data_IF_117819727768
#
_entry.id   IF_117819727768
#
_cell.length_a   1.000
_cell.length_b   1.000
_cell.length_c   1.000
_cell.angle_alpha   90.00
_cell.angle_beta   90.00
_cell.angle_gamma   90.00
#
_symmetry.space_group_name_H-M   'P 1'
#
loop_
_entity.id
_entity.type
_entity.pdbx_description
1 polymer ?
#
# COMPACT_ATOMS: atom_id res chain seq x y z
N UNK A 1 14.81 18.46 -6.05
CA UNK A 1 14.31 18.55 -3.95
C UNK A 1 13.85 17.29 -3.97
N UNK A 2 12.72 16.96 -4.30
CA UNK A 2 12.21 15.94 -3.70
C UNK A 2 12.90 14.92 -3.32
N UNK A 3 13.70 14.01 -4.30
CA UNK A 3 14.49 12.71 -3.96
C UNK A 3 15.73 13.05 -2.61
N UNK A 4 16.16 14.37 -3.03
CA UNK A 4 17.37 14.45 -1.64
C UNK A 4 16.48 14.20 -0.39
N UNK A 5 14.96 14.74 -0.02
CA UNK A 5 14.84 14.70 1.34
C UNK A 5 13.89 13.27 0.57
N UNK A 6 13.18 12.44 0.37
CA UNK A 6 13.55 11.31 0.43
C UNK A 6 14.84 10.68 0.52
N UNK A 7 15.77 10.71 0.28
CA UNK A 7 17.13 10.19 0.62
C UNK A 7 17.53 10.59 1.52
N UNK A 8 17.20 11.28 2.62
CA UNK A 8 17.77 11.77 3.74
C UNK A 8 16.74 11.11 5.29
N UNK A 9 15.49 10.83 4.44
CA UNK A 9 14.39 10.31 5.79
C UNK A 9 14.76 8.98 5.76
N UNK A 10 15.34 8.41 4.42
CA UNK A 10 15.61 6.78 4.22
C UNK A 10 17.22 7.05 4.95
N UNK A 11 17.77 7.79 4.86
CA UNK A 11 19.05 7.63 5.67
C UNK A 11 19.04 7.67 7.49
N UNK A 12 18.13 8.75 8.05
CA UNK A 12 17.94 8.85 9.31
C UNK A 12 17.29 7.41 9.60
N UNK A 13 16.54 6.78 8.59
CA UNK A 13 16.25 5.55 9.23
C UNK A 13 14.67 6.09 9.95
N UNK A 14 13.71 6.67 9.89
CA UNK A 14 12.90 7.37 10.26
C UNK A 14 11.56 6.59 10.23
N UNK A 15 11.27 5.74 9.15
CA UNK A 15 10.65 4.84 9.56
C UNK A 15 10.62 3.41 10.02
N UNK A 16 11.74 3.31 10.05
CA UNK A 16 12.45 1.98 10.99
C UNK A 16 12.09 2.76 12.38
N UNK A 17 12.56 3.71 12.70
CA UNK A 17 12.43 3.91 14.60
C UNK A 17 10.65 4.30 14.74
N UNK A 18 10.05 4.81 13.56
CA UNK A 18 8.40 4.63 13.67
C UNK A 18 8.21 3.16 13.95
N UNK A 19 8.34 2.52 13.25
CA UNK A 19 7.78 1.16 12.96
C UNK A 19 8.14 0.44 14.78
N UNK A 20 9.56 0.59 14.65
CA UNK A 20 9.83 0.07 16.38
C UNK A 20 9.44 1.01 17.60
N UNK A 21 8.78 2.32 17.37
CA UNK A 21 7.89 2.60 18.39
C UNK A 21 6.62 1.86 18.03
N UNK A 22 5.52 1.76 17.37
CA UNK A 22 4.45 1.12 17.00
C UNK A 22 4.78 0.11 17.40
N UNK A 23 5.54 -1.03 16.94
CA UNK A 23 5.67 -2.56 17.99
C UNK A 23 5.65 -2.35 19.10
N UNK A 24 6.73 -1.35 20.00
CA UNK A 24 6.77 -0.72 21.33
C UNK A 24 5.21 -0.67 21.93
N UNK A 25 4.58 -0.01 21.31
CA UNK A 25 3.10 0.31 21.50
C UNK A 25 2.24 -1.20 21.44
N UNK A 26 2.26 -2.16 20.74
CA UNK A 26 1.60 -3.54 20.83
C UNK A 26 1.04 -3.50 20.22
N UNK A 27 0.89 -2.32 18.97
CA UNK A 27 0.11 -2.18 17.80
C UNK A 27 1.07 -3.86 16.37
N UNK A 28 0.33 -4.89 17.43
CA UNK A 28 0.79 -6.21 16.60
C UNK A 28 -0.17 -6.16 15.11
N UNK A 29 -1.39 -6.18 15.77
CA UNK A 29 -2.58 -6.33 14.45
C UNK A 29 -2.57 -5.52 13.22
N UNK A 30 -2.50 -6.40 12.45
CA UNK A 30 -3.21 -4.90 10.83
C UNK A 30 -4.17 -4.29 10.79
N UNK A 31 -4.80 -4.66 11.60
CA UNK A 31 -6.09 -3.78 12.02
C UNK A 31 -5.53 -2.31 13.02
N UNK A 32 -5.28 -2.48 13.77
CA UNK A 32 -4.57 -1.27 14.68
C UNK A 32 -3.59 -0.35 13.41
N UNK A 33 -2.64 -1.19 12.73
CA UNK A 33 -1.81 -0.59 12.42
C UNK A 33 -2.58 0.02 11.07
N UNK A 34 -3.91 -0.51 10.45
CA UNK A 34 -4.74 0.04 9.46
C UNK A 34 -5.35 1.66 10.06
N UNK A 35 -5.82 1.63 11.35
CA UNK A 35 -6.18 2.71 11.49
C UNK A 35 -5.33 3.92 11.93
N UNK A 36 -3.98 3.71 12.61
CA UNK A 36 -2.75 5.13 12.72
C UNK A 36 -2.72 5.22 11.16
N UNK A 37 -2.78 4.19 10.04
CA UNK A 37 -2.00 4.67 9.00
C UNK A 37 -3.11 5.62 8.68
N UNK A 38 -4.44 5.28 8.90
CA UNK A 38 -5.86 6.29 7.96
C UNK A 38 -5.49 7.77 8.35
N UNK A 39 -5.62 7.70 10.01
CA UNK A 39 -5.59 8.73 10.95
C UNK A 39 -3.98 9.39 10.69
N UNK A 40 -2.66 8.82 10.29
CA UNK A 40 -1.83 9.59 9.91
C UNK A 40 -2.34 10.45 8.44
N UNK A 41 -2.52 9.54 7.48
CA UNK A 41 -2.96 9.99 6.28
C UNK A 41 -3.65 11.04 5.93
N UNK A 42 -4.91 11.35 6.62
CA UNK A 42 -6.10 11.86 6.93
C UNK A 42 -5.68 13.30 7.49
N UNK A 43 -4.71 13.34 8.66
CA UNK A 43 -3.74 14.65 8.86
C UNK A 43 -2.72 14.93 7.99
N UNK A 44 -2.35 14.13 7.36
CA UNK A 44 -0.61 14.65 6.32
C UNK A 44 -1.86 15.40 5.23
N UNK A 45 -2.55 14.94 4.25
CA UNK A 45 -3.78 15.25 3.57
C UNK A 45 -4.62 16.57 3.79
N UNK A 46 -4.48 16.95 5.23
CA UNK A 46 -5.12 18.40 5.63
C UNK A 46 -3.93 19.35 5.47
N UNK A 47 -2.84 19.16 5.50
CA UNK A 47 -1.93 19.92 5.97
C UNK A 47 -0.98 20.15 4.77
N UNK A 48 -1.19 19.11 3.60
CA UNK A 48 -0.07 19.29 2.88
C UNK A 48 -0.74 19.16 1.51
N UNK A 49 -0.24 19.50 0.34
CA UNK A 49 -1.40 19.03 -1.56
C UNK A 49 -1.36 17.22 -1.32
N UNK A 50 -1.93 17.11 -2.90
CA UNK A 50 -1.99 16.21 -2.35
C UNK A 50 -1.02 15.02 -3.35
N UNK A 51 -0.29 15.93 -4.09
CA UNK A 51 0.99 15.91 -5.06
C UNK A 51 1.82 15.36 -4.06
N UNK A 52 2.28 16.39 -3.00
CA UNK A 52 3.34 17.02 -2.42
C UNK A 52 3.48 15.77 -1.10
N UNK A 53 2.11 15.19 -0.83
CA UNK A 53 1.56 14.45 0.47
C UNK A 53 2.04 13.00 -0.18
N UNK A 54 1.02 12.42 -1.59
CA UNK A 54 2.16 11.11 -1.87
C UNK A 54 3.66 10.45 -1.74
N UNK A 55 4.51 11.94 -2.24
CA UNK A 55 5.69 12.07 -2.73
C UNK A 55 6.45 11.81 -1.20
N UNK A 56 5.67 12.36 0.02
CA UNK A 56 6.51 11.85 0.94
C UNK A 56 6.13 10.76 1.56
N UNK A 57 4.61 10.57 2.01
CA UNK A 57 4.15 9.32 2.60
C UNK A 57 4.39 8.33 2.26
N UNK A 58 4.37 8.10 0.37
CA UNK A 58 4.29 6.38 0.11
C UNK A 58 5.78 6.23 0.37
N UNK A 59 7.05 6.77 0.55
CA UNK A 59 8.44 6.02 1.01
C UNK A 59 8.18 5.77 2.27
N UNK A 60 7.35 6.65 2.88
CA UNK A 60 7.28 6.22 4.62
C UNK A 60 5.94 5.10 5.17
N UNK A 61 5.01 5.17 4.26
CA UNK A 61 4.33 3.87 4.36
C UNK A 61 4.65 2.23 3.74
N UNK A 62 5.73 2.51 2.68
CA UNK A 62 5.93 1.18 2.25
C UNK A 62 6.33 0.16 2.89
N UNK A 63 7.38 0.61 3.62
CA UNK A 63 8.07 -0.80 4.02
C UNK A 63 7.07 -0.70 5.53
N UNK A 64 6.22 -0.56 6.04
CA UNK A 64 5.19 -1.10 6.58
C UNK A 64 4.10 -1.56 6.09
N UNK A 65 3.56 -1.13 5.04
CA UNK A 65 2.75 -2.54 4.48
C UNK A 65 3.88 -3.49 4.06
N UNK A 66 5.01 -3.76 3.66
CA UNK A 66 5.57 -5.00 3.02
C UNK A 66 5.80 -5.85 4.55
N UNK A 67 5.51 -4.81 5.99
CA UNK A 67 6.01 -6.04 7.17
C UNK A 67 4.78 -6.86 7.11
N UNK A 68 3.33 -5.62 6.94
CA UNK A 68 1.89 -6.15 7.51
C UNK A 68 1.67 -7.05 6.05
N UNK A 69 2.45 -7.28 5.01
CA UNK A 69 1.87 -8.70 3.52
C UNK A 69 0.74 -7.61 2.92
N UNK A 70 0.75 -6.37 3.24
CA UNK A 70 -0.31 -5.56 2.14
C UNK A 70 -0.18 -5.49 1.02
N UNK A 71 -1.45 -6.07 0.27
CA UNK A 71 -1.42 -5.81 -1.24
C UNK A 71 -1.12 -4.46 -1.40
N UNK A 72 -0.42 -4.23 -2.90
CA UNK A 72 0.17 -2.51 -3.09
C UNK A 72 -1.11 -1.97 -3.52
N UNK A 73 -1.81 -2.48 -4.33
CA UNK A 73 -3.38 -1.87 -4.73
C UNK A 73 -4.52 -1.80 -3.62
N UNK A 74 -4.24 -2.46 -2.46
CA UNK A 74 -5.02 -1.99 -1.84
C UNK A 74 -4.59 -0.64 -0.75
N UNK A 75 -3.27 -0.66 -0.37
CA UNK A 75 -2.24 0.83 0.01
C UNK A 75 -2.98 1.52 -0.72
N UNK A 76 -2.86 1.51 -2.13
CA UNK A 76 -3.14 2.94 -3.14
C UNK A 76 -4.07 3.71 -3.18
N UNK A 77 -5.17 2.59 -3.16
CA UNK A 77 -6.69 2.70 -2.91
C UNK A 77 -6.93 4.11 -1.73
N UNK A 78 -6.53 3.01 -0.36
CA UNK A 78 -6.91 3.44 0.64
C UNK A 78 -6.53 4.83 0.72
N UNK A 79 -4.51 4.75 0.41
CA UNK A 79 -3.95 6.31 0.43
C UNK A 79 -4.45 7.62 -0.61
N UNK A 80 -5.13 6.94 -1.47
CA UNK A 80 -6.09 8.07 -2.79
C UNK A 80 -7.73 8.13 -1.93
N UNK A 81 -8.15 6.97 -1.37
CA UNK A 81 -9.08 8.08 -0.40
C UNK A 81 -8.90 8.34 0.77
N UNK A 82 -8.07 8.67 1.11
CA UNK A 82 -7.44 9.45 2.73
C UNK A 82 -7.36 10.75 2.01
N UNK A 83 -6.70 10.89 1.10
CA UNK A 83 -6.43 12.34 0.54
C UNK A 83 -7.62 13.03 0.04
N UNK A 84 -8.46 12.37 -0.57
CA UNK A 84 -9.64 13.03 -1.29
C UNK A 84 -10.69 13.23 -0.06
N UNK A 85 -10.75 13.12 0.96
CA UNK A 85 -11.50 12.70 2.59
C UNK A 85 -10.53 13.90 3.06
N UNK A 86 -9.41 13.77 3.10
CA UNK A 86 -8.94 15.18 3.82
C UNK A 86 -9.08 16.28 2.98
N UNK A 87 -9.23 16.65 1.57
CA UNK A 87 -9.43 17.68 0.39
C UNK A 87 -10.64 18.19 0.83
N UNK A 88 -11.52 17.52 1.78
CA UNK A 88 -13.26 17.39 2.19
C UNK A 88 -13.14 18.06 3.11
N UNK A 89 -12.39 17.46 4.51
CA UNK A 89 -12.32 17.97 5.76
C UNK A 89 -12.05 19.26 5.77
N UNK A 90 -12.32 19.85 6.75
CA UNK A 90 -12.26 21.36 7.32
C UNK A 90 -10.74 21.84 8.11
N UNK A 91 -9.35 21.41 7.44
CA UNK A 91 -8.39 22.81 7.69
C UNK A 91 -7.93 23.60 6.86
N UNK A 92 -7.79 22.44 5.37
CA UNK A 92 -7.18 23.30 3.64
C UNK A 92 -8.22 23.34 3.27
N UNK A 93 -9.47 22.38 3.26
CA UNK A 93 -10.90 21.98 2.27
C UNK A 93 -10.45 22.50 1.11
N UNK A 94 -9.57 22.22 0.10
CA UNK A 94 -9.66 23.01 -0.85
C UNK A 94 -10.48 23.14 -2.20
N UNK A 95 -11.07 21.88 -2.30
CA UNK A 95 -12.57 21.50 -3.13
C UNK A 95 -13.39 22.51 -2.82
N UNK A 96 -13.64 22.68 -1.42
CA UNK A 96 -14.79 23.90 -0.44
C UNK A 96 -14.42 24.98 -0.85
N UNK A 97 -13.39 25.62 -0.51
CA UNK A 97 -12.82 26.86 -1.08
C UNK A 97 -13.13 27.11 -2.28
N UNK A 98 -12.50 26.60 -3.20
CA UNK A 98 -12.42 26.90 -4.98
C UNK A 98 -14.23 26.79 -4.92
N UNK A 99 -14.78 25.90 -4.36
CA UNK A 99 -16.01 25.94 -4.70
C UNK A 99 -17.14 27.94 -4.18
N UNK A 100 -16.82 27.98 -3.13
CA UNK A 100 -16.89 29.12 -2.18
C UNK A 100 -16.74 30.13 -3.29
N UNK A 101 -15.26 30.12 -3.84
CA UNK A 101 -15.06 31.44 -4.73
C UNK A 101 -15.88 31.35 -6.27
N UNK A 102 -15.73 30.18 -6.68
CA UNK A 102 -16.89 30.28 -7.71
C UNK A 102 -18.77 30.62 -7.60
N UNK A 103 -19.12 30.39 -6.49
CA UNK A 103 -20.53 30.59 -6.10
C UNK A 103 -21.05 31.53 -5.31
N UNK A 104 -19.53 32.16 -4.94
CA UNK A 104 -19.94 33.31 -4.52
C UNK A 104 -20.53 33.14 -3.22
N UNK A 105 -20.56 32.03 -2.09
CA UNK A 105 -21.01 31.45 -0.94
C UNK A 105 -20.56 30.99 0.30
N UNK A 106 -20.26 31.39 1.50
CA UNK A 106 -19.41 30.78 2.49
C UNK A 106 -19.16 29.27 2.86
N UNK A 107 -18.44 29.55 2.80
CA UNK A 107 -17.82 28.08 2.90
C UNK A 107 -18.59 27.37 4.11
N UNK A 108 -19.26 27.82 5.51
CA UNK A 108 -19.81 26.79 5.73
C UNK A 108 -20.88 26.28 5.67
N UNK A 109 -21.81 26.98 4.66
CA UNK A 109 -22.94 26.59 4.16
C UNK A 109 -22.75 25.36 3.28
N UNK A 110 -21.49 25.61 2.28
CA UNK A 110 -21.00 24.77 1.30
C UNK A 110 -20.65 23.26 2.44
N UNK A 111 -20.28 23.47 3.48
CA UNK A 111 -19.83 22.19 4.48
C UNK A 111 -20.98 21.41 4.64
N UNK A 112 -21.61 22.35 5.08
CA UNK A 112 -23.37 21.15 5.62
C UNK A 112 -23.65 20.47 4.30
N UNK A 113 -23.84 21.01 3.16
CA UNK A 113 -24.58 20.13 1.87
C UNK A 113 -23.21 19.18 1.53
N UNK A 114 -21.91 19.15 1.79
CA UNK A 114 -21.37 18.29 1.16
C UNK A 114 -20.93 17.19 2.20
N UNK A 115 -21.39 17.26 3.93
CA UNK A 115 -20.89 16.70 4.78
C UNK A 115 -21.57 15.23 4.34
N UNK A 116 -23.05 15.20 4.02
CA UNK A 116 -22.89 13.83 3.58
C UNK A 116 -22.37 12.89 2.41
N UNK A 117 -21.80 13.71 1.80
CA UNK A 117 -20.70 13.02 1.01
C UNK A 117 -19.59 12.95 1.38
N UNK A 118 -19.38 13.74 2.10
CA UNK A 118 -17.84 13.51 3.20
C UNK A 118 -18.19 11.69 3.98
N UNK A 119 -19.23 11.67 4.34
CA UNK A 119 -19.68 10.72 5.32
C UNK A 119 -20.01 9.23 4.30
N UNK A 120 -20.17 9.33 2.37
CA UNK A 120 -20.19 8.24 2.20
C UNK A 120 -18.79 8.07 1.63
N UNK A 121 -17.85 9.04 1.92
CA UNK A 121 -16.68 9.01 1.50
C UNK A 121 -16.05 7.96 2.49
N UNK A 122 -15.90 8.50 3.76
CA UNK A 122 -15.47 8.01 5.11
C UNK A 122 -16.06 6.66 5.41
N UNK A 123 -17.21 6.45 5.04
CA UNK A 123 -17.88 5.04 4.87
C UNK A 123 -17.51 3.95 3.72
N UNK A 124 -16.97 3.98 2.66
CA UNK A 124 -15.94 3.90 1.61
C UNK A 124 -14.90 3.75 1.90
N UNK A 125 -14.01 4.29 3.02
CA UNK A 125 -12.50 4.04 3.34
C UNK A 125 -12.58 3.25 4.06
N UNK A 126 -13.37 3.35 5.18
CA UNK A 126 -13.82 2.13 6.07
C UNK A 126 -13.42 0.66 5.46
N UNK A 127 -14.78 0.65 4.50
CA UNK A 127 -14.94 -0.46 4.18
C UNK A 127 -13.88 -1.01 2.79
N UNK A 128 -13.44 -0.31 2.18
CA UNK A 128 -12.23 -0.53 1.37
C UNK A 128 -11.27 -0.78 2.51
N UNK A 129 -10.70 -0.37 3.54
CA UNK A 129 -9.97 -0.76 4.38
C UNK A 129 -9.85 -1.75 5.38
N UNK A 130 -10.95 -2.70 5.81
CA UNK A 130 -11.30 -3.40 6.21
C UNK A 130 -11.90 -4.78 5.43
N UNK A 131 -11.71 -4.32 4.15
CA UNK A 131 -12.02 -5.57 3.45
C UNK A 131 -11.03 -5.71 1.97
N UNK A 132 -10.14 -5.83 2.36
CA UNK A 132 -9.04 -6.11 1.35
C UNK A 132 -9.58 -7.12 -0.22
N UNK A 133 -10.78 -7.75 0.27
CA UNK A 133 -11.34 -8.15 -1.09
C UNK A 133 -11.78 -6.98 -2.34
N UNK A 134 -12.50 -5.87 -2.21
CA UNK A 134 -12.69 -5.01 -2.73
C UNK A 134 -11.93 -4.47 -3.78
N UNK A 135 -10.87 -4.36 -2.80
CA UNK A 135 -9.47 -3.71 -3.82
C UNK A 135 -8.83 -4.50 -4.49
N UNK A 136 -9.18 -5.74 -4.52
CA UNK A 136 -8.19 -7.11 -5.18
C UNK A 136 -9.43 -7.51 -6.21
N UNK A 137 -10.33 -7.38 -6.26
CA UNK A 137 -11.63 -8.01 -7.03
C UNK A 137 -10.58 -8.30 -8.69
N UNK A 138 -10.72 -6.76 -8.84
CA UNK A 138 -10.07 -6.42 -10.52
C UNK A 138 -8.89 -7.30 -10.86
N UNK A 139 -7.94 -7.22 -9.93
CA UNK A 139 -6.47 -7.79 -9.85
C UNK A 139 -6.35 -9.27 -9.92
N UNK A 140 -6.95 -10.16 -9.00
CA UNK A 140 -6.94 -11.28 -8.95
C UNK A 140 -6.86 -12.06 -10.68
N UNK A 141 -7.67 -11.75 -11.57
CA UNK A 141 -7.60 -12.45 -13.00
C UNK A 141 -6.42 -12.34 -13.25
N UNK A 142 -5.43 -11.39 -13.46
CA UNK A 142 -4.56 -10.91 -13.82
C UNK A 142 -3.43 -11.72 -13.13
N UNK A 143 -3.38 -12.02 -11.89
CA UNK A 143 -2.32 -12.98 -10.69
C UNK A 143 -2.80 -14.21 -11.46
N UNK A 144 -3.16 -14.72 -11.93
CA UNK A 144 -3.73 -15.76 -12.44
C UNK A 144 -3.14 -16.00 -13.44
N UNK A 145 -3.14 -14.95 -14.54
CA UNK A 145 -2.78 -14.64 -15.91
C UNK A 145 -1.54 -14.99 -15.86
N UNK A 146 -0.49 -14.02 -14.93
CA UNK A 146 0.88 -14.21 -14.81
C UNK A 146 1.51 -15.43 -14.31
N UNK A 147 0.68 -16.20 -13.33
CA UNK A 147 1.05 -17.71 -12.73
C UNK A 147 1.00 -18.28 -13.95
N UNK A 148 0.05 -18.45 -14.38
CA UNK A 148 -0.30 -19.64 -15.97
C UNK A 148 1.03 -19.52 -17.07
N UNK A 149 1.06 -17.72 -16.89
CA UNK A 149 2.53 -17.56 -17.82
C UNK A 149 3.70 -18.26 -17.45
N UNK A 150 4.07 -17.94 -16.07
CA UNK A 150 5.32 -18.71 -15.45
C UNK A 150 4.91 -19.71 -15.57
N UNK A 151 4.05 -20.64 -15.35
CA UNK A 151 4.31 -21.76 -15.66
C UNK A 151 4.76 -22.72 -17.21
N UNK A 152 3.47 -22.07 -17.87
CA UNK A 152 3.96 -22.05 -19.59
C UNK A 152 5.97 -22.28 -19.88
N UNK A 153 5.94 -20.88 -19.29
CA UNK A 153 7.67 -20.54 -19.26
C UNK A 153 8.63 -21.44 -18.66
N UNK A 154 8.16 -21.92 -17.64
CA UNK A 154 8.87 -22.90 -16.45
C UNK A 154 9.47 -21.61 -16.06
N UNK A 155 9.25 -20.67 -15.63
CA UNK A 155 10.07 -19.72 -14.98
C UNK A 155 9.47 -19.36 -13.37
N UNK A 156 9.98 -18.82 -12.45
CA UNK A 156 9.28 -18.55 -11.41
C UNK A 156 8.25 -17.06 -11.40
N UNK A 157 6.82 -17.21 -10.53
CA UNK A 157 6.29 -16.23 -11.02
C UNK A 157 6.24 -14.77 -10.53
N UNK A 158 7.60 -13.93 -10.05
CA UNK A 158 8.10 -13.57 -9.83
C UNK A 158 7.01 -11.79 -10.09
N UNK A 159 6.51 -11.79 -11.16
CA UNK A 159 5.86 -10.65 -12.02
C UNK A 159 4.11 -10.26 -10.47
N UNK A 160 3.46 -12.18 -10.76
CA UNK A 160 2.55 -12.30 -9.74
C UNK A 160 2.76 -11.82 -8.18
N UNK A 161 3.68 -11.97 -8.09
CA UNK A 161 4.05 -11.92 -6.37
C UNK A 161 4.49 -10.07 -6.28
N UNK A 162 4.83 -9.28 -7.02
CA UNK A 162 5.07 -8.01 -7.22
C UNK A 162 3.48 -7.24 -7.00
N UNK A 163 2.52 -8.10 -7.67
CA UNK A 163 0.76 -7.78 -7.51
C UNK A 163 0.36 -8.02 -6.08
N UNK A 164 0.49 -9.17 -5.61
CA UNK A 164 0.23 -9.20 -4.53
C UNK A 164 0.32 -8.84 -3.10
N UNK A 165 1.93 -8.48 -3.30
CA UNK A 165 2.18 -7.84 -2.05
C UNK A 165 2.77 -6.62 -2.16
N UNK A 166 3.33 -5.73 -1.32
CA UNK A 166 4.24 -4.71 -1.26
C UNK A 166 5.70 -5.12 -1.03
N UNK A 167 6.62 -5.34 -2.03
CA UNK A 167 8.14 -6.16 -1.76
C UNK A 167 8.93 -4.57 -1.51
N UNK A 168 9.69 -5.12 -0.63
CA UNK A 168 10.81 -3.86 0.01
C UNK A 168 12.26 -4.07 -1.28
N UNK A 169 12.52 -5.33 -1.94
CA UNK A 169 13.38 -4.66 -3.13
C UNK A 169 12.38 -5.26 -4.33
N UNK A 170 11.90 -4.90 -5.16
CA UNK A 170 11.32 -4.94 -6.65
C UNK A 170 12.54 -5.86 -7.27
N UNK A 171 13.64 -5.75 -7.25
CA UNK A 171 14.50 -6.20 -8.14
C UNK A 171 14.80 -7.92 -8.00
N UNK A 172 14.33 -7.90 -6.55
CA UNK A 172 14.54 -9.62 -6.11
C UNK A 172 12.89 -9.73 -5.49
N UNK A 173 11.90 -9.70 -6.03
CA UNK A 173 10.30 -10.12 -5.33
C UNK A 173 10.54 -11.43 -4.66
N UNK A 174 9.99 -11.79 -3.19
CA UNK A 174 9.81 -12.69 -2.69
C UNK A 174 8.77 -13.52 -2.53
N UNK A 175 8.29 -14.88 -2.53
CA UNK A 175 6.85 -15.25 -2.26
C UNK A 175 6.18 -14.64 -1.48
N UNK A 176 4.84 -14.07 -1.76
CA UNK A 176 4.01 -13.61 -0.35
C UNK A 176 3.30 -14.69 0.43
N UNK A 177 2.57 -15.39 -0.16
CA UNK A 177 2.00 -16.56 0.27
C UNK A 177 2.34 -17.88 0.61
N UNK A 178 2.00 -18.11 1.72
CA UNK A 178 2.81 -19.36 2.78
C UNK A 178 2.64 -20.39 1.85
N UNK A 179 1.97 -20.83 0.22
CA UNK A 179 2.11 -21.47 -0.51
C UNK A 179 3.13 -22.00 -1.22
N UNK A 180 3.62 -20.30 -1.98
CA UNK A 180 4.67 -20.02 -2.43
C UNK A 180 6.16 -19.95 -2.02
N UNK A 181 6.01 -19.81 -0.08
CA UNK A 181 6.74 -20.07 0.49
C UNK A 181 7.59 -20.98 0.37
N UNK A 182 6.54 -22.20 0.49
CA UNK A 182 6.70 -23.39 0.46
C UNK A 182 7.17 -24.31 -0.82
N UNK A 183 7.34 -23.80 -2.17
CA UNK A 183 7.39 -24.03 -3.09
C UNK A 183 8.33 -23.18 -3.83
N UNK A 184 8.87 -21.73 -3.37
CA UNK A 184 10.00 -21.57 -3.69
C UNK A 184 10.92 -20.67 -2.83
N UNK A 185 11.27 -21.29 -1.47
CA UNK A 185 11.89 -20.86 -0.40
C UNK A 185 12.75 -19.45 -0.36
N UNK A 186 13.48 -19.21 -1.51
CA UNK A 186 14.43 -18.07 -1.39
C UNK A 186 13.55 -16.85 -2.73
N UNK A 187 12.71 -17.26 -3.46
CA UNK A 187 12.32 -16.81 -4.81
C UNK A 187 12.79 -17.42 -5.89
N UNK A 188 13.48 -18.60 -5.91
CA UNK A 188 13.96 -19.54 -6.71
C UNK A 188 13.32 -21.08 -6.89
N UNK A 189 13.20 -21.43 -8.00
CA UNK A 189 12.76 -22.63 -8.19
C UNK A 189 13.38 -23.78 -7.67
N UNK A 190 12.55 -24.79 -7.03
CA UNK A 190 13.45 -26.03 -6.34
C UNK A 190 14.31 -26.56 -7.32
N UNK A 191 15.95 -26.74 -6.76
CA UNK A 191 16.47 -27.31 -7.14
C UNK A 191 16.17 -28.92 -7.21
N UNK A 192 15.98 -29.04 -8.28
CA UNK A 192 15.76 -30.73 -8.77
C UNK A 192 17.25 -31.23 -8.22
N UNK A 193 17.09 -31.88 -6.78
CA UNK A 193 18.13 -32.72 -6.41
C UNK A 193 18.23 -33.54 -7.27
N UNK A 194 19.27 -33.70 -8.28
CA UNK A 194 19.81 -34.79 -9.06
C UNK A 194 20.98 -35.53 -8.41
N UNK A 195 20.50 -36.27 -7.18
CA UNK A 195 21.53 -37.23 -6.55
C UNK A 195 20.79 -38.70 -6.56
N UNK A 196 20.59 -39.34 -7.28
CA UNK A 196 22.19 -40.22 -7.93
C UNK A 196 21.46 -42.01 -8.44
N UNK A 197 22.84 -42.80 -8.88
CA UNK A 197 23.85 -42.62 -9.22
C UNK A 197 24.38 -42.44 -10.78
N UNK A 198 25.21 -41.89 -11.13
CA UNK A 198 26.16 -41.98 -12.46
C UNK A 198 26.98 -43.61 -11.99
N UNK A 199 26.50 -44.68 -12.00
CA UNK A 199 27.64 -45.94 -12.06
C UNK A 199 28.45 -45.65 -13.55
N UNK A 200 29.64 -45.20 -13.71
CA UNK A 200 30.78 -45.86 -15.03
C UNK A 200 32.23 -45.07 -14.51
N UNK A 201 32.50 -46.14 -13.92
CA UNK A 201 34.17 -45.92 -14.03
C UNK A 201 34.66 -47.00 -15.21
N UNK A 202 35.99 -46.45 -15.57
CA UNK A 202 36.13 -46.94 -16.81
C UNK A 202 36.05 -48.24 -17.56
#
# INVERSE_FOLDING_TARGET
MANALINYVIQERIPDKVLEYMLRLGLDKTWQFLIVMNVFLLVLGMVMDGFSAILVAVPLVLPFAAHFGLGPFHVAIMFVLNLELAFCCPPLGLNLFISSFRFNRPVVSLYRIALPFVGLLAFALLLVSYIPSISNVLVVGDIQGWREKAERENRTPREAWLLECVQQDRSNPLPCSEADKKKYPDGQMPVVETTGPVTATP
#
